data_IF_027938773914
#
_entry.id   IF_027938773914
#
_cell.length_a   1.000
_cell.length_b   1.000
_cell.length_c   1.000
_cell.angle_alpha   90.00
_cell.angle_beta   90.00
_cell.angle_gamma   90.00
#
_symmetry.space_group_name_H-M   'P 1'
#
loop_
_entity.id
_entity.type
_entity.pdbx_description
1 polymer ?
#
# COMPACT_ATOMS: atom_id res chain seq x y z
N UNK A 1 -11.95 16.97 -14.61
CA UNK A 1 -11.78 16.48 -14.78
C UNK A 1 -11.21 15.90 -14.97
N UNK A 2 -11.22 15.99 -14.63
CA UNK A 2 -10.58 15.28 -14.26
C UNK A 2 -10.56 14.21 -14.62
N UNK A 3 -10.86 14.00 -14.02
CA UNK A 3 -9.95 13.57 -14.26
C UNK A 3 -11.00 12.38 -14.27
N UNK A 4 -11.45 12.57 -14.44
CA UNK A 4 -11.76 11.33 -14.52
C UNK A 4 -10.99 10.77 -15.02
N UNK A 5 -10.98 10.39 -15.81
CA UNK A 5 -10.29 9.95 -16.35
C UNK A 5 -9.69 9.25 -15.69
N UNK A 6 -9.05 9.56 -15.49
CA UNK A 6 -8.46 8.98 -14.63
C UNK A 6 -8.23 7.55 -13.83
N UNK A 7 -9.58 7.10 -13.75
CA UNK A 7 -9.90 5.30 -13.42
C UNK A 7 -8.75 4.38 -14.34
N UNK A 8 -7.77 4.33 -14.53
CA UNK A 8 -6.94 3.32 -14.79
C UNK A 8 -6.99 1.16 -14.39
N UNK A 9 -7.01 0.95 -14.61
CA UNK A 9 -7.35 -0.60 -13.84
C UNK A 9 -6.02 -1.07 -12.91
N UNK A 10 -5.33 -0.07 -12.28
CA UNK A 10 -4.71 0.37 -10.89
C UNK A 10 -5.38 0.86 -10.28
N UNK A 11 -6.10 1.78 -10.69
CA UNK A 11 -6.88 2.90 -9.83
C UNK A 11 -8.13 2.12 -9.29
N UNK A 12 -8.77 1.07 -10.01
CA UNK A 12 -9.57 0.90 -9.89
C UNK A 12 -9.29 -0.62 -8.65
N UNK A 13 -8.78 -1.25 -9.28
CA UNK A 13 -7.60 -2.32 -8.31
C UNK A 13 -7.48 -1.91 -6.69
N UNK A 14 -7.07 -0.81 -6.83
CA UNK A 14 -6.16 -0.43 -5.42
C UNK A 14 -7.77 0.16 -4.82
N UNK A 15 -9.17 0.81 -5.13
CA UNK A 15 -10.17 1.03 -4.71
C UNK A 15 -10.74 -0.36 -4.15
N UNK A 16 -10.89 -1.34 -5.35
CA UNK A 16 -11.50 -2.35 -4.60
C UNK A 16 -10.59 -3.09 -3.29
N UNK A 17 -9.80 -3.60 -3.41
CA UNK A 17 -8.74 -3.45 -2.22
C UNK A 17 -8.80 -3.33 -0.82
N UNK A 18 -8.82 -1.39 -1.39
CA UNK A 18 -9.03 -0.41 -0.52
C UNK A 18 -10.50 -1.32 0.54
N UNK A 19 -11.92 -1.35 -0.38
CA UNK A 19 -12.80 -1.08 0.37
C UNK A 19 -13.00 -2.86 0.79
N UNK A 20 -12.46 -3.84 0.06
CA UNK A 20 -12.23 -4.98 1.17
C UNK A 20 -11.95 -5.05 2.23
N UNK A 21 -10.27 -4.65 2.67
CA UNK A 21 -9.59 -4.16 3.68
C UNK A 21 -9.78 -3.15 4.52
N UNK A 22 -10.38 -2.28 4.22
CA UNK A 22 -10.69 -0.81 5.35
C UNK A 22 -10.84 -1.35 6.41
N UNK A 23 -12.14 -2.29 6.89
CA UNK A 23 -12.42 -2.37 8.26
C UNK A 23 -11.55 -3.22 8.99
N UNK A 24 -11.29 -4.37 8.33
CA UNK A 24 -10.15 -5.37 8.67
C UNK A 24 -8.82 -4.62 9.25
N UNK A 25 -8.17 -4.02 8.57
CA UNK A 25 -7.14 -3.22 8.26
C UNK A 25 -7.06 -1.93 10.15
N UNK A 26 -8.46 -1.55 9.80
CA UNK A 26 -8.63 -0.15 11.11
C UNK A 26 -8.63 -1.05 12.24
N UNK A 27 -8.77 -2.25 12.12
CA UNK A 27 -9.06 -3.05 13.71
C UNK A 27 -7.33 -3.63 14.17
N UNK A 28 -6.32 -3.30 12.93
CA UNK A 28 -5.15 -4.14 13.44
C UNK A 28 -4.41 -3.27 14.72
N UNK A 29 -3.55 -4.13 15.64
CA UNK A 29 -2.86 -3.63 16.66
C UNK A 29 -1.84 -2.92 15.52
N UNK A 30 -0.60 -2.48 16.63
CA UNK A 30 1.07 -1.91 15.94
C UNK A 30 1.35 -3.37 15.30
N UNK A 31 1.32 -4.27 16.34
CA UNK A 31 2.26 -5.43 15.71
C UNK A 31 1.20 -6.03 14.73
N UNK A 32 0.42 -6.04 14.29
CA UNK A 32 -0.30 -6.70 13.29
C UNK A 32 0.51 -5.91 12.39
N UNK A 33 0.16 -4.59 12.15
CA UNK A 33 1.43 -3.65 11.08
C UNK A 33 2.29 -4.09 10.70
N UNK A 34 3.10 -4.01 11.75
CA UNK A 34 4.66 -4.37 11.96
C UNK A 34 5.21 -5.86 11.19
N UNK A 35 4.09 -6.26 11.55
CA UNK A 35 4.20 -7.84 10.96
C UNK A 35 3.90 -8.01 9.51
N UNK A 36 3.16 -7.41 8.84
CA UNK A 36 2.39 -6.87 7.58
C UNK A 36 3.59 -5.93 6.61
N UNK A 37 3.87 -5.22 7.38
CA UNK A 37 5.34 -4.54 6.93
C UNK A 37 6.11 -4.44 6.69
N UNK A 38 6.65 -5.87 7.51
CA UNK A 38 7.85 -6.17 7.43
C UNK A 38 8.12 -7.36 6.44
N UNK A 39 7.25 -7.93 7.01
CA UNK A 39 6.41 -8.83 5.37
C UNK A 39 6.79 -8.73 4.21
N UNK A 40 5.99 -7.37 4.01
CA UNK A 40 6.00 -6.44 2.49
C UNK A 40 7.68 -6.41 2.32
N UNK A 41 8.46 -6.18 3.15
CA UNK A 41 9.48 -5.14 2.82
C UNK A 41 10.51 -6.34 2.59
N UNK A 42 10.44 -7.59 3.46
CA UNK A 42 11.53 -8.81 2.93
C UNK A 42 10.90 -9.04 1.80
N UNK A 43 9.31 -9.41 1.06
CA UNK A 43 9.40 -10.10 -0.26
C UNK A 43 9.61 -8.34 -1.07
N UNK A 44 9.66 -7.35 -0.64
CA UNK A 44 9.86 -6.29 -2.21
C UNK A 44 11.24 -6.25 -2.26
N UNK A 45 12.17 -6.87 -1.03
CA UNK A 45 13.52 -6.68 -1.73
C UNK A 45 14.13 -7.83 -1.79
N UNK A 46 13.89 -8.92 -1.94
CA UNK A 46 13.89 -10.39 -2.37
C UNK A 46 14.13 -10.81 -3.66
N UNK A 47 15.31 -10.67 -4.33
CA UNK A 47 15.64 -11.31 -5.80
C UNK A 47 14.68 -11.90 -6.36
N UNK A 48 14.46 -12.70 -5.47
CA UNK A 48 13.52 -14.22 -5.76
C UNK A 48 12.72 -13.89 -5.66
N UNK A 49 11.63 -13.08 -5.32
CA UNK A 49 10.20 -13.01 -5.17
C UNK A 49 10.17 -11.70 -6.41
N UNK A 50 9.10 -12.11 -6.94
CA UNK A 50 8.27 -10.89 -7.45
C UNK A 50 6.71 -10.89 -7.59
N UNK A 51 6.34 -9.65 -6.85
CA UNK A 51 4.83 -9.72 -6.04
C UNK A 51 4.14 -10.04 -7.37
N UNK A 52 2.96 -10.31 -7.06
CA UNK A 52 1.92 -10.20 -8.50
C UNK A 52 1.54 -8.59 -8.58
N UNK A 53 0.44 -8.01 -9.37
CA UNK A 53 -0.19 -7.04 -9.31
C UNK A 53 -0.78 -6.69 -7.69
N UNK A 54 -1.69 -7.69 -8.11
CA UNK A 54 -2.61 -7.65 -6.80
C UNK A 54 -1.93 -7.92 -5.47
N UNK A 55 -0.63 -8.67 -5.56
CA UNK A 55 -0.46 -8.82 -3.89
C UNK A 55 0.39 -7.48 -3.66
N UNK A 56 0.91 -6.99 -4.68
CA UNK A 56 1.69 -5.21 -4.30
C UNK A 56 0.43 -4.72 -3.88
N UNK A 57 -0.34 -4.54 -4.51
CA UNK A 57 -1.38 -3.20 -4.14
C UNK A 57 -1.64 -3.49 -2.48
N UNK A 58 -2.04 -5.33 -2.58
CA UNK A 58 -2.58 -5.51 -1.30
C UNK A 58 -1.99 -4.86 -0.30
N UNK A 59 -0.48 -5.26 -0.41
CA UNK A 59 0.56 -4.37 0.67
C UNK A 59 0.32 -2.86 0.47
N UNK A 60 0.51 -2.37 -0.76
CA UNK A 60 0.95 -1.13 -0.02
C UNK A 60 -0.81 -0.41 -0.07
N UNK A 61 -2.27 -0.59 -0.33
CA UNK A 61 -3.06 -0.36 0.14
C UNK A 61 -3.48 -0.66 1.64
N UNK A 62 -3.19 -1.62 2.22
CA UNK A 62 -3.23 -2.36 3.60
C UNK A 62 -2.25 -1.13 4.69
N UNK A 63 -1.08 -0.82 4.22
CA UNK A 63 -0.84 0.08 4.40
C UNK A 63 -0.84 1.49 4.76
N UNK A 64 -1.69 1.88 3.76
CA UNK A 64 -2.18 3.48 3.47
C UNK A 64 -3.44 3.10 4.11
N UNK A 65 -4.59 2.26 4.63
CA UNK A 65 -5.40 2.28 5.67
C UNK A 65 -5.11 2.14 6.85
N UNK A 66 -3.69 1.82 7.05
CA UNK A 66 -3.27 1.79 8.34
C UNK A 66 -2.86 3.00 8.96
N UNK A 67 -2.36 4.07 7.84
CA UNK A 67 -2.17 5.56 8.29
C UNK A 67 -3.51 6.25 8.65
N UNK A 68 -4.59 5.70 8.47
CA UNK A 68 -5.67 6.61 9.01
C UNK A 68 -5.98 5.92 10.54
N UNK A 69 -5.76 4.53 11.14
CA UNK A 69 -5.52 4.28 11.99
C UNK A 69 -4.41 5.08 12.84
N UNK A 70 -3.20 4.88 12.64
CA UNK A 70 -2.41 5.76 13.17
C UNK A 70 -2.68 7.29 13.35
N UNK A 71 -3.53 8.03 12.55
CA UNK A 71 -3.94 9.17 12.62
C UNK A 71 -5.02 9.46 13.96
N UNK A 72 -5.76 7.93 14.04
CA UNK A 72 -6.49 8.11 14.88
C UNK A 72 -5.95 8.01 16.50
N UNK A 73 -5.03 6.79 16.38
CA UNK A 73 -4.26 6.14 17.67
C UNK A 73 -3.12 7.84 18.12
N UNK A 74 -2.77 8.11 16.94
CA UNK A 74 -1.84 9.21 17.20
C UNK A 74 -2.26 10.56 16.89
N UNK A 75 -3.15 11.82 17.52
CA UNK A 75 -3.36 12.64 16.86
C UNK A 75 -2.93 13.95 17.05
N UNK A 76 -1.14 14.08 17.23
CA UNK A 76 -0.15 14.79 16.80
C UNK A 76 0.45 14.32 15.76
N UNK A 77 0.34 13.01 15.34
CA UNK A 77 0.75 12.75 14.16
C UNK A 77 0.26 12.87 12.90
N UNK A 78 -1.33 13.43 12.94
CA UNK A 78 -1.93 13.14 11.99
C UNK A 78 -1.69 13.43 10.36
N UNK A 79 -0.83 14.64 10.20
CA UNK A 79 -0.42 15.11 9.45
C UNK A 79 0.65 14.31 8.52
N UNK A 80 1.29 13.66 9.43
CA UNK A 80 2.31 12.32 8.89
C UNK A 80 1.83 11.80 8.34
N UNK A 81 0.82 11.26 9.26
CA UNK A 81 -0.18 9.64 8.71
C UNK A 81 -0.69 10.14 7.30
N UNK A 82 -1.45 11.31 7.43
CA UNK A 82 -2.13 11.42 6.29
C UNK A 82 -1.33 11.76 4.72
N UNK A 83 0.03 12.34 5.20
CA UNK A 83 1.26 12.05 3.97
C UNK A 83 1.31 11.04 3.22
N UNK A 84 1.50 9.86 4.42
CA UNK A 84 2.06 8.95 4.55
C UNK A 84 1.27 7.90 3.52
N UNK A 85 -0.30 8.04 3.94
CA UNK A 85 -1.15 7.37 3.37
C UNK A 85 -1.24 7.79 1.91
N UNK A 86 -1.20 8.97 1.52
CA UNK A 86 -1.43 9.28 0.33
C UNK A 86 0.10 8.49 -0.70
N UNK A 87 1.00 8.80 0.05
CA UNK A 87 2.53 8.17 -0.32
C UNK A 87 1.79 7.00 -0.81
N UNK A 88 1.86 5.78 0.00
CA UNK A 88 1.20 4.51 -0.09
C UNK A 88 0.20 4.31 -1.60
N UNK A 89 -0.47 5.11 -1.39
CA UNK A 89 -1.47 5.05 -2.10
C UNK A 89 -1.32 5.10 -3.75
N UNK A 90 -0.54 6.23 -3.86
CA UNK A 90 0.20 6.61 -5.25
C UNK A 90 1.66 5.89 -5.87
N UNK A 91 1.82 4.79 -4.92
CA UNK A 91 2.38 3.60 -5.38
C UNK A 91 2.23 2.97 -6.09
N UNK A 92 3.18 2.56 -7.42
CA UNK A 92 2.72 2.67 -8.83
C UNK A 92 3.48 0.87 -8.84
N UNK A 93 2.44 -0.19 -9.21
CA UNK A 93 3.34 -1.32 -9.86
C UNK A 93 4.38 -1.30 -10.73
N UNK A 94 4.42 -0.45 -11.73
CA UNK A 94 5.15 -0.39 -12.75
C UNK A 94 6.87 -0.25 -12.12
N UNK A 95 6.82 0.81 -11.16
CA UNK A 95 7.75 1.76 -10.69
C UNK A 95 8.49 0.34 -9.95
N UNK A 96 7.71 -0.11 -8.94
CA UNK A 96 8.16 -1.45 -8.51
C UNK A 96 8.82 -2.56 -9.32
N UNK A 97 8.14 -3.33 -10.69
CA UNK A 97 9.24 -3.76 -11.31
C UNK A 97 10.53 -3.37 -11.73
N UNK A 98 9.98 -1.63 -12.00
CA UNK A 98 11.44 -1.36 -12.90
C UNK A 98 12.69 -1.22 -11.60
N UNK A 99 12.19 -1.50 -10.43
CA UNK A 99 13.16 -1.64 -9.44
C UNK A 99 13.43 -2.66 -8.83
N UNK A 100 13.19 -3.97 -9.23
CA UNK A 100 13.35 -5.12 -8.84
C UNK A 100 14.82 -5.36 -10.01
N UNK A 101 15.91 -6.17 -8.89
CA UNK A 101 16.83 -6.38 -9.95
C UNK A 101 16.93 -7.72 -10.87
N UNK A 102 15.53 -8.23 -10.75
CA UNK A 102 15.32 -9.95 -12.12
C UNK A 102 15.27 -8.65 -12.81
N UNK A 103 14.37 -7.88 -13.15
CA UNK A 103 13.91 -7.44 -14.28
C UNK A 103 14.42 -6.81 -15.18
N UNK A 104 16.16 -6.76 -14.92
CA UNK A 104 17.24 -6.69 -15.67
C UNK A 104 17.46 -7.85 -17.13
N UNK A 105 16.99 -8.18 -16.73
CA UNK A 105 17.27 -9.55 -17.69
C UNK A 105 16.61 -9.16 -19.33
#
# INVERSE_FOLDING_TARGET
AQEVKANSADDVLKETIYKANKTKVLNYSLKDFEKLFFEFNDKKYDQNVLLSKEEFYTYTVKIAIFSDRLATLYPKEKEVAEASKKKWLSESYEDYLLSKPTQKK
#
